data_IF_404602991285
#
_entry.id   IF_404602991285
#
_cell.length_a   1.000
_cell.length_b   1.000
_cell.length_c   1.000
_cell.angle_alpha   90.00
_cell.angle_beta   90.00
_cell.angle_gamma   90.00
#
_symmetry.space_group_name_H-M   'P 1'
#
loop_
_entity.id
_entity.type
_entity.pdbx_description
1 polymer ?
#
# COMPACT_ATOMS: atom_id res chain seq x y z
N UNK A 1 7.10 6.13 -61.07
CA UNK A 1 6.34 5.83 -59.83
C UNK A 1 7.30 5.57 -58.96
N UNK A 2 6.17 6.61 -57.69
CA UNK A 2 6.95 6.96 -56.31
C UNK A 2 5.58 6.10 -55.56
N UNK A 3 6.09 5.18 -55.25
CA UNK A 3 5.81 4.62 -53.88
C UNK A 3 5.81 5.49 -52.91
N UNK A 4 4.61 5.78 -52.26
CA UNK A 4 4.49 6.60 -51.10
C UNK A 4 4.39 5.16 -49.77
N UNK A 5 4.93 5.11 -49.10
CA UNK A 5 4.63 4.85 -47.96
C UNK A 5 3.99 5.73 -47.06
N UNK A 6 2.72 4.51 -46.52
CA UNK A 6 2.36 4.95 -45.46
C UNK A 6 2.68 4.77 -43.95
N UNK A 7 3.71 5.88 -43.05
CA UNK A 7 3.60 5.91 -42.05
C UNK A 7 2.18 5.45 -41.25
N UNK A 8 1.98 4.81 -40.52
CA UNK A 8 0.75 4.35 -39.80
C UNK A 8 1.37 4.38 -38.60
N UNK A 9 1.05 5.60 -38.01
CA UNK A 9 1.32 5.80 -36.65
C UNK A 9 0.08 5.32 -36.41
N UNK A 10 -0.10 4.33 -35.61
CA UNK A 10 -0.75 3.96 -34.71
C UNK A 10 -0.46 3.82 -33.14
N UNK A 11 -0.75 4.92 -33.18
CA UNK A 11 -0.65 5.54 -31.54
C UNK A 11 -2.29 5.17 -31.22
N UNK A 12 -2.49 3.98 -30.40
CA UNK A 12 -2.66 3.66 -29.70
C UNK A 12 -2.56 4.24 -27.92
N UNK A 13 -3.25 5.17 -27.90
CA UNK A 13 -3.19 5.90 -26.80
C UNK A 13 -4.14 5.25 -25.74
N UNK A 14 -3.29 4.25 -24.98
CA UNK A 14 -4.02 3.17 -24.24
C UNK A 14 -4.38 4.32 -23.27
N UNK A 15 -5.79 4.53 -23.04
CA UNK A 15 -6.40 5.41 -21.38
C UNK A 15 -5.82 4.23 -20.70
N UNK A 16 -5.11 5.11 -19.90
CA UNK A 16 -3.95 4.58 -18.90
C UNK A 16 -4.77 4.30 -17.73
N UNK A 17 -5.29 2.95 -17.60
CA UNK A 17 -6.20 2.83 -16.36
C UNK A 17 -5.12 2.60 -15.52
N UNK A 18 -5.41 3.36 -13.95
CA UNK A 18 -4.58 3.04 -13.30
C UNK A 18 -5.63 2.65 -12.27
N UNK A 19 -6.75 2.08 -12.75
CA UNK A 19 -7.39 1.12 -11.93
C UNK A 19 -7.17 -0.35 -10.85
N UNK A 20 -6.47 -0.36 -9.89
CA UNK A 20 -6.62 -1.52 -9.73
C UNK A 20 -7.54 -1.97 -8.53
N UNK A 21 -7.38 -3.69 -8.50
CA UNK A 21 -8.22 -4.13 -6.70
C UNK A 21 -7.18 -3.64 -5.43
N UNK A 22 -7.77 -2.74 -4.94
CA UNK A 22 -6.77 -2.71 -3.65
C UNK A 22 -7.08 -4.11 -2.43
N UNK A 23 -7.79 -4.66 -2.82
CA UNK A 23 -8.08 -5.82 -2.01
C UNK A 23 -6.92 -7.14 -3.19
N UNK A 24 -6.91 -7.31 -3.96
CA UNK A 24 -6.51 -8.96 -4.48
C UNK A 24 -5.72 -7.65 -5.98
N UNK A 25 -4.53 -7.13 -5.21
CA UNK A 25 -4.06 -6.51 -6.55
C UNK A 25 -3.08 -7.46 -7.49
N UNK A 26 -2.81 -7.21 -8.68
CA UNK A 26 -2.17 -7.90 -9.63
C UNK A 26 -1.17 -6.94 -10.14
N UNK A 27 0.11 -7.79 -9.37
CA UNK A 27 1.61 -7.08 -10.22
C UNK A 27 2.09 -7.06 -11.99
N UNK A 28 1.76 -6.17 -12.32
CA UNK A 28 2.34 -6.45 -13.82
C UNK A 28 3.24 -5.99 -14.58
N UNK A 29 4.65 -5.99 -15.16
CA UNK A 29 4.94 -5.17 -16.10
C UNK A 29 4.34 -4.28 -16.68
N UNK A 30 4.74 -2.97 -16.83
CA UNK A 30 3.72 -1.73 -17.59
C UNK A 30 2.50 -1.35 -16.91
N UNK A 31 2.14 -1.81 -15.55
CA UNK A 31 0.76 -1.61 -14.72
C UNK A 31 1.00 -0.13 -13.96
N UNK A 32 0.04 0.22 -14.35
CA UNK A 32 0.18 2.00 -13.43
C UNK A 32 -0.40 1.79 -12.50
N UNK A 33 -0.16 3.15 -11.56
CA UNK A 33 -0.24 3.13 -10.19
C UNK A 33 -1.08 4.70 -9.78
N UNK A 34 -1.50 5.14 -9.60
CA UNK A 34 -1.37 6.87 -9.21
C UNK A 34 -0.90 7.25 -8.31
N UNK A 35 0.18 6.71 -7.53
CA UNK A 35 0.76 7.17 -6.57
C UNK A 35 1.79 6.38 -6.26
N UNK A 36 3.20 6.97 -5.61
CA UNK A 36 3.87 5.86 -5.50
C UNK A 36 3.62 5.12 -4.12
N UNK A 37 2.79 6.01 -3.19
CA UNK A 37 2.05 5.73 -2.09
C UNK A 37 1.49 4.56 -2.20
N UNK A 38 0.59 4.87 -2.88
CA UNK A 38 -0.44 3.69 -3.78
C UNK A 38 0.36 2.24 -4.03
N UNK A 39 1.52 2.74 -4.85
CA UNK A 39 2.13 1.21 -5.15
C UNK A 39 2.64 0.77 -3.96
N UNK A 40 3.26 1.46 -3.33
CA UNK A 40 3.85 0.34 -2.28
C UNK A 40 2.73 -0.25 -1.69
N UNK A 41 1.83 0.33 -1.21
CA UNK A 41 0.33 -0.63 -0.80
C UNK A 41 0.32 -1.76 -0.90
N UNK A 42 -0.24 -1.59 -2.60
CA UNK A 42 0.02 -2.49 -3.26
C UNK A 42 0.62 -3.70 -3.53
N UNK A 43 1.92 -2.95 -3.64
CA UNK A 43 3.11 -4.36 -3.43
C UNK A 43 3.13 -5.18 -1.78
N UNK A 44 3.19 -4.63 -1.04
CA UNK A 44 2.86 -5.35 0.12
C UNK A 44 1.54 -6.30 0.49
N UNK A 45 0.21 -5.57 -0.07
CA UNK A 45 -0.63 -6.57 -0.44
C UNK A 45 -0.11 -7.59 -1.08
N UNK A 46 0.07 -7.82 -2.04
CA UNK A 46 0.68 -8.13 -3.07
C UNK A 46 1.77 -9.26 -2.42
N UNK A 47 2.44 -8.64 -2.01
CA UNK A 47 3.59 -9.57 -1.23
C UNK A 47 3.28 -10.57 0.13
N UNK A 48 1.99 -10.25 0.55
CA UNK A 48 1.51 -10.73 1.11
C UNK A 48 0.71 -11.99 1.14
N UNK A 49 -0.36 -11.89 0.06
CA UNK A 49 -1.08 -12.70 -0.58
C UNK A 49 -0.32 -13.62 -2.09
N UNK A 50 0.65 -13.58 -2.13
CA UNK A 50 1.79 -14.24 -2.69
C UNK A 50 2.57 -14.87 -1.93
N UNK A 51 2.78 -14.49 -0.59
CA UNK A 51 3.29 -15.41 0.67
C UNK A 51 4.77 -15.11 0.37
N UNK A 52 5.56 -14.26 0.12
CA UNK A 52 7.40 -13.98 -0.27
C UNK A 52 6.90 -12.94 0.73
N UNK A 53 8.52 -12.62 1.20
CA UNK A 53 8.85 -11.34 2.02
C UNK A 53 9.67 -11.03 0.78
N UNK A 54 9.65 -9.49 0.94
CA UNK A 54 10.74 -8.69 0.14
C UNK A 54 11.03 -7.64 0.51
N UNK A 55 12.80 -7.22 0.87
CA UNK A 55 13.21 -6.28 0.91
C UNK A 55 13.44 -5.02 -0.03
N UNK A 56 12.87 -3.99 0.35
CA UNK A 56 13.11 -2.98 -0.37
C UNK A 56 14.58 -2.26 -0.20
N UNK A 57 15.19 -2.40 -1.68
CA UNK A 57 16.60 -1.67 -1.63
C UNK A 57 16.48 0.23 -1.90
N UNK A 58 15.56 0.52 -2.46
CA UNK A 58 15.89 2.17 -2.68
C UNK A 58 14.18 2.09 -2.33
N UNK A 59 13.94 3.01 -2.22
CA UNK A 59 12.67 3.76 -1.88
C UNK A 59 12.78 5.14 -1.94
N UNK A 60 12.30 6.33 -3.01
CA UNK A 60 12.04 7.49 -2.79
C UNK A 60 10.93 7.97 -3.71
N UNK A 61 10.83 9.38 -3.89
CA UNK A 61 9.53 9.55 -4.90
C UNK A 61 8.94 9.36 -6.10
N UNK A 62 10.65 9.07 -6.65
CA UNK A 62 10.42 8.61 -7.76
C UNK A 62 10.77 6.79 -8.40
N UNK A 63 11.72 6.33 -6.91
CA UNK A 63 12.09 5.47 -8.00
C UNK A 63 11.42 4.15 -6.48
N UNK A 64 10.94 2.74 -7.09
CA UNK A 64 11.49 1.92 -6.51
C UNK A 64 11.80 0.77 -6.82
N UNK A 65 12.32 -0.27 -5.74
CA UNK A 65 13.27 -1.29 -6.26
C UNK A 65 13.44 -1.81 -4.92
N UNK A 66 12.66 -3.07 -5.24
CA UNK A 66 12.15 -4.28 -4.09
C UNK A 66 13.30 -5.80 -4.32
N UNK A 67 13.83 -6.20 -4.19
CA UNK A 67 13.63 -8.37 -3.81
C UNK A 67 13.65 -8.65 -3.30
N UNK A 68 13.16 -10.25 -3.61
CA UNK A 68 12.70 -11.16 -2.64
C UNK A 68 13.94 -11.72 -1.90
N UNK A 69 13.52 -11.68 -0.32
CA UNK A 69 14.17 -11.87 0.69
C UNK A 69 14.27 -13.83 0.71
N UNK A 70 14.07 -14.61 0.08
CA UNK A 70 13.47 -15.85 0.41
C UNK A 70 14.77 -16.59 -0.33
N UNK A 71 14.75 -18.40 -0.02
CA UNK A 71 15.45 -19.20 -1.04
C UNK A 71 14.93 -20.09 -1.56
N UNK A 72 15.87 -20.70 -2.65
CA UNK A 72 15.28 -21.40 -3.06
C UNK A 72 15.35 -23.07 -2.37
N UNK A 73 14.83 -24.20 -2.98
CA UNK A 73 15.06 -25.46 -2.28
C UNK A 73 16.24 -25.76 -2.26
N UNK A 74 17.56 -25.40 -2.73
CA UNK A 74 18.63 -25.34 -2.58
C UNK A 74 19.75 -24.07 -1.64
N UNK A 75 19.20 -23.69 -1.37
CA UNK A 75 19.67 -22.36 -0.36
C UNK A 75 19.84 -21.38 -1.40
N UNK A 76 19.84 -20.92 -2.50
CA UNK A 76 20.46 -20.31 -3.19
C UNK A 76 19.25 -19.47 -3.24
N UNK A 77 19.75 -17.67 -2.55
CA UNK A 77 18.59 -16.86 -2.77
C UNK A 77 17.61 -16.75 -4.23
N UNK A 78 16.75 -16.21 -3.84
CA UNK A 78 15.60 -15.72 -4.95
C UNK A 78 16.08 -14.63 -5.94
N UNK A 79 16.09 -14.87 -6.92
CA UNK A 79 16.30 -13.79 -7.99
C UNK A 79 15.53 -12.69 -8.59
N UNK A 80 14.23 -13.17 -8.15
CA UNK A 80 13.11 -12.38 -8.34
C UNK A 80 13.48 -10.59 -8.11
N UNK A 81 12.40 -9.64 -8.48
CA UNK A 81 13.17 -8.53 -8.00
C UNK A 81 12.22 -7.63 -9.08
N UNK A 82 11.46 -6.42 -8.41
CA UNK A 82 10.61 -5.42 -9.01
C UNK A 82 11.05 -4.19 -8.88
N UNK A 83 11.11 -3.78 -9.97
CA UNK A 83 11.93 -2.32 -10.30
C UNK A 83 10.42 -1.23 -10.28
N UNK A 84 10.11 -0.09 -10.36
CA UNK A 84 8.83 1.39 -10.65
C UNK A 84 9.42 2.13 -10.73
N UNK A 85 8.87 2.95 -11.50
CA UNK A 85 9.79 4.69 -11.87
C UNK A 85 8.04 5.30 -12.10
N UNK A 86 8.13 6.53 -11.44
CA UNK A 86 7.45 7.67 -11.67
C UNK A 86 7.34 8.13 -13.52
N UNK A 87 6.48 8.54 -13.66
CA UNK A 87 6.92 8.50 -15.27
C UNK A 87 6.07 10.27 -15.26
N UNK A 88 6.56 10.55 -16.40
CA UNK A 88 7.11 11.99 -16.77
C UNK A 88 6.07 12.75 -16.09
N UNK A 89 4.47 12.74 -16.26
CA UNK A 89 3.62 13.57 -15.60
C UNK A 89 3.33 13.80 -14.17
N UNK A 90 4.81 13.43 -13.45
CA UNK A 90 5.27 13.67 -12.40
C UNK A 90 4.21 13.17 -11.05
N UNK A 91 3.24 12.15 -11.48
CA UNK A 91 2.33 11.95 -10.27
C UNK A 91 2.31 10.12 -10.60
N UNK A 92 2.37 9.61 -11.86
CA UNK A 92 1.81 7.82 -12.39
C UNK A 92 3.16 7.47 -11.83
N UNK A 93 2.83 5.87 -11.56
CA UNK A 93 4.18 4.92 -11.01
C UNK A 93 3.59 4.09 -12.35
N UNK A 94 5.09 3.74 -12.99
CA UNK A 94 5.02 2.69 -13.63
C UNK A 94 5.98 1.29 -13.53
N UNK A 95 5.26 0.09 -13.25
CA UNK A 95 6.19 -0.80 -13.15
C UNK A 95 7.11 -1.23 -14.43
N UNK A 96 8.48 -1.16 -14.59
CA UNK A 96 9.48 -1.11 -15.65
C UNK A 96 9.47 -2.75 -15.47
N UNK A 97 10.15 -3.37 -14.66
CA UNK A 97 10.87 -4.36 -14.49
C UNK A 97 10.17 -5.85 -13.39
N UNK A 98 9.70 -6.91 -14.07
CA UNK A 98 9.79 -8.14 -13.25
C UNK A 98 9.97 -9.09 -14.04
N UNK A 99 11.60 -9.26 -14.03
CA UNK A 99 12.34 -10.35 -14.87
C UNK A 99 12.97 -11.50 -14.75
N UNK A 100 11.89 -12.38 -13.52
CA UNK A 100 12.44 -13.63 -13.02
C UNK A 100 10.83 -13.83 -12.31
N UNK A 101 10.63 -15.13 -12.07
CA UNK A 101 9.47 -15.48 -11.73
C UNK A 101 10.10 -16.12 -10.02
N UNK A 102 9.21 -15.92 -8.94
CA UNK A 102 10.12 -16.67 -7.76
C UNK A 102 9.81 -17.62 -8.14
N UNK A 103 11.58 -18.55 -7.29
CA UNK A 103 11.93 -19.80 -7.18
C UNK A 103 11.42 -20.12 -5.57
N UNK A 104 11.45 -19.09 -4.69
CA UNK A 104 11.74 -19.63 -3.33
C UNK A 104 10.47 -20.11 -2.39
N UNK A 105 10.68 -20.63 -1.50
CA UNK A 105 9.71 -21.83 -0.88
C UNK A 105 9.13 -20.68 0.06
N UNK A 106 7.68 -20.44 -0.04
CA UNK A 106 6.77 -19.30 0.42
C UNK A 106 6.86 -19.90 1.64
N UNK A 107 6.91 -18.79 2.98
CA UNK A 107 6.18 -18.77 4.35
C UNK A 107 5.37 -18.15 4.79
N UNK A 108 4.66 -18.22 5.19
CA UNK A 108 3.39 -17.58 5.65
C UNK A 108 4.20 -16.97 7.00
N UNK A 109 5.24 -17.56 7.74
CA UNK A 109 5.87 -16.51 8.87
C UNK A 109 6.63 -15.79 8.62
N UNK A 110 7.30 -15.45 7.01
CA UNK A 110 8.05 -14.99 6.83
C UNK A 110 8.00 -13.32 6.41
N UNK A 111 6.05 -13.56 6.22
CA UNK A 111 5.92 -12.17 5.84
C UNK A 111 5.65 -11.08 6.51
N UNK A 112 5.99 -11.07 7.60
CA UNK A 112 6.32 -10.18 8.81
C UNK A 112 6.80 -8.68 8.53
N UNK A 113 7.91 -8.64 7.71
CA UNK A 113 8.40 -7.11 6.98
C UNK A 113 7.01 -6.78 6.51
N UNK A 114 6.19 -7.14 5.65
CA UNK A 114 5.06 -6.75 5.05
C UNK A 114 4.17 -6.03 5.44
N UNK A 115 3.77 -6.68 6.68
CA UNK A 115 3.07 -5.75 7.85
C UNK A 115 3.13 -4.80 8.19
N UNK A 116 3.62 -3.63 7.91
CA UNK A 116 3.63 -2.54 8.39
C UNK A 116 2.44 -1.87 9.02
N UNK A 117 2.74 -0.57 10.21
CA UNK A 117 1.38 -0.49 10.66
C UNK A 117 0.91 0.51 9.90
N UNK A 118 1.09 1.27 8.97
CA UNK A 118 0.62 1.76 7.96
C UNK A 118 -0.69 1.15 6.58
N UNK A 119 0.17 -0.26 6.54
CA UNK A 119 -0.46 -1.24 6.35
C UNK A 119 -1.90 -1.81 6.75
N UNK A 120 -1.42 -1.86 8.28
CA UNK A 120 -2.13 -2.52 9.18
C UNK A 120 -3.39 -1.44 8.94
N UNK A 121 -3.02 -0.03 9.65
CA UNK A 121 -3.89 1.24 9.46
C UNK A 121 -5.07 0.92 8.55
N UNK A 122 -4.42 0.59 6.99
CA UNK A 122 -5.39 0.71 5.49
C UNK A 122 -6.41 -0.35 5.87
N UNK A 123 -5.96 -1.41 5.93
CA UNK A 123 -6.90 -2.97 6.03
C UNK A 123 -8.03 -2.67 6.90
N UNK A 124 -7.56 -2.05 8.60
CA UNK A 124 -8.20 -1.86 9.49
C UNK A 124 -9.43 -0.60 9.61
N UNK A 125 -9.17 -0.03 9.18
CA UNK A 125 -9.78 1.31 8.50
C UNK A 125 -11.26 1.28 7.85
N UNK A 126 -11.68 0.55 7.45
CA UNK A 126 -13.07 0.30 6.97
C UNK A 126 -13.71 -0.84 8.06
N UNK A 127 -12.74 -1.16 9.03
CA UNK A 127 -13.98 -2.03 10.07
C UNK A 127 -14.24 -1.01 10.85
N UNK A 128 -13.03 -0.31 11.27
CA UNK A 128 -13.01 0.85 12.59
C UNK A 128 -14.16 2.14 12.13
N UNK A 129 -14.56 2.39 10.70
CA UNK A 129 -15.64 2.63 10.41
C UNK A 129 -16.69 3.05 10.93
N UNK A 130 -17.41 1.50 10.75
CA UNK A 130 -18.37 0.68 11.27
C UNK A 130 -18.58 0.56 12.19
N UNK A 131 -17.39 0.07 12.85
CA UNK A 131 -16.99 -0.67 14.56
C UNK A 131 -15.53 0.25 15.13
N UNK A 132 -16.22 1.18 15.65
CA UNK A 132 -15.02 2.32 16.09
C UNK A 132 -14.52 2.05 17.47
N UNK A 133 -15.40 0.99 18.03
CA UNK A 133 -14.68 0.15 19.52
C UNK A 133 -14.13 -0.78 19.69
N UNK A 134 -14.06 -1.31 18.44
CA UNK A 134 -13.34 -2.99 18.09
C UNK A 134 -11.52 -3.11 18.53
N UNK A 135 -11.88 -4.04 19.60
CA UNK A 135 -10.29 -4.43 20.11
C UNK A 135 -9.14 -4.47 19.13
N UNK A 136 -7.83 -3.83 19.45
CA UNK A 136 -6.92 -4.89 18.74
C UNK A 136 -6.62 -5.90 18.62
N UNK A 137 -6.95 -6.66 19.21
CA UNK A 137 -6.86 -8.20 19.70
C UNK A 137 -7.92 -8.57 18.76
N UNK A 138 -9.24 -8.05 18.65
CA UNK A 138 -10.14 -8.76 17.54
C UNK A 138 -9.62 -8.66 16.38
N UNK A 139 -9.23 -7.46 16.00
CA UNK A 139 -8.81 -6.41 14.36
C UNK A 139 -7.73 -7.35 14.60
N UNK A 140 -6.35 -7.78 14.98
CA UNK A 140 -5.43 -9.24 14.73
C UNK A 140 -5.91 -10.04 13.97
N UNK A 141 -6.85 -10.77 15.08
CA UNK A 141 -7.18 -12.24 15.11
C UNK A 141 -8.01 -11.71 13.07
N UNK A 142 -8.65 -10.83 13.14
CA UNK A 142 -9.33 -10.89 12.08
C UNK A 142 -8.16 -10.63 10.61
N UNK A 143 -7.34 -9.87 10.82
CA UNK A 143 -6.02 -9.50 9.99
C UNK A 143 -5.78 -10.52 9.13
N UNK A 144 -5.50 -11.68 10.20
CA UNK A 144 -4.57 -12.63 9.90
C UNK A 144 -5.39 -13.93 10.00
N UNK A 145 -7.25 -14.20 9.58
CA UNK A 145 -7.95 -14.68 9.08
C UNK A 145 -7.82 -14.26 7.38
N UNK A 146 -8.14 -13.09 7.54
CA UNK A 146 -8.19 -12.86 5.85
C UNK A 146 -7.09 -12.79 4.93
N UNK A 147 -5.79 -12.87 5.70
CA UNK A 147 -4.46 -12.71 5.19
C UNK A 147 -3.50 -14.35 5.70
N UNK A 148 -2.56 -14.70 4.93
CA UNK A 148 -1.75 -15.36 5.72
C UNK A 148 -0.72 -15.09 5.93
N UNK A 149 -0.90 -14.34 7.39
CA UNK A 149 0.15 -13.84 8.04
C UNK A 149 0.58 -13.57 9.70
N UNK A 150 1.12 -13.39 10.02
CA UNK A 150 1.29 -13.53 11.67
C UNK A 150 1.79 -11.71 11.71
N UNK A 151 0.79 -11.20 12.74
CA UNK A 151 1.37 -9.84 12.87
C UNK A 151 1.20 -9.63 14.43
N UNK A 152 2.47 -8.84 14.55
CA UNK A 152 2.23 -8.24 15.85
C UNK A 152 1.45 -7.83 16.36
N UNK A 153 1.03 -8.29 18.27
CA UNK A 153 -0.18 -7.20 18.70
C UNK A 153 0.48 -5.68 18.67
N UNK A 154 2.21 -5.65 18.79
CA UNK A 154 2.36 -3.79 19.10
C UNK A 154 2.15 -2.88 17.93
N UNK A 155 2.00 -3.64 16.05
CA UNK A 155 2.37 -3.41 14.90
C UNK A 155 0.21 -3.42 14.48
N UNK A 156 -0.55 -4.00 15.05
CA UNK A 156 -1.75 -3.93 15.42
C UNK A 156 -2.17 -2.65 15.93
N UNK A 157 -1.82 -2.55 17.02
CA UNK A 157 -2.34 -1.47 18.08
C UNK A 157 -1.69 0.04 17.44
N UNK A 158 -0.74 0.26 16.87
CA UNK A 158 0.03 1.15 16.46
C UNK A 158 -1.03 1.18 15.41
N UNK A 159 -0.96 0.78 14.54
CA UNK A 159 -1.83 0.91 12.91
C UNK A 159 -3.63 1.39 13.33
N UNK A 160 -3.78 0.47 14.72
CA UNK A 160 -5.47 1.16 15.26
C UNK A 160 -4.75 2.69 15.48
N UNK A 161 -4.38 3.08 16.18
CA UNK A 161 -4.07 4.37 16.39
C UNK A 161 -4.28 5.29 15.64
N UNK A 162 -3.25 4.92 14.08
CA UNK A 162 -3.07 5.35 12.76
C UNK A 162 -4.46 6.10 12.42
N UNK A 163 -5.15 4.70 12.31
CA UNK A 163 -6.39 4.40 11.38
C UNK A 163 -7.47 5.41 12.60
N UNK A 164 -7.42 5.59 13.29
CA UNK A 164 -8.59 6.42 14.82
C UNK A 164 -8.19 7.63 14.02
N UNK A 165 -6.69 8.24 14.12
CA UNK A 165 -6.30 9.16 13.87
C UNK A 165 -6.52 9.88 12.89
N UNK A 166 -6.59 8.98 11.75
CA UNK A 166 -7.05 9.33 10.05
C UNK A 166 -8.28 9.48 10.04
N UNK A 167 -9.41 8.71 10.66
CA UNK A 167 -10.70 8.93 10.91
C UNK A 167 -11.50 9.72 11.37
N UNK A 168 -10.85 9.91 12.18
CA UNK A 168 -11.72 11.55 12.95
C UNK A 168 -10.76 12.56 14.01
N UNK A 169 -9.46 12.42 13.49
CA UNK A 169 -8.42 13.59 13.51
C UNK A 169 -8.05 13.28 15.14
N UNK A 170 -7.24 14.22 15.49
CA UNK A 170 -6.32 14.51 16.72
C UNK A 170 -6.68 14.66 17.60
N UNK A 171 -6.75 14.18 18.76
CA UNK A 171 -7.53 13.96 19.75
C UNK A 171 -7.19 15.57 20.61
N UNK A 172 -6.49 15.77 20.72
CA UNK A 172 -5.79 17.48 21.05
C UNK A 172 -6.35 18.41 20.21
N UNK A 173 -6.53 18.11 18.62
CA UNK A 173 -7.37 19.49 18.07
C UNK A 173 -8.58 19.74 18.00
N UNK A 174 -9.44 18.41 18.44
CA UNK A 174 -10.95 18.24 18.66
C UNK A 174 -10.99 18.37 19.99
N UNK A 175 -10.01 19.08 21.20
CA UNK A 175 -10.34 19.33 22.44
C UNK A 175 -9.91 21.01 22.21
N UNK A 176 -9.29 21.55 21.34
CA UNK A 176 -9.02 22.63 21.11
C UNK A 176 -9.94 23.45 20.07
N UNK A 177 -10.78 23.15 19.82
CA UNK A 177 -11.87 23.27 18.85
C UNK A 177 -13.28 23.27 19.79
N UNK A 178 -13.43 22.59 20.70
CA UNK A 178 -14.37 22.45 21.91
C UNK A 178 -14.43 24.33 22.90
N UNK A 179 -12.89 24.92 22.73
CA UNK A 179 -12.37 25.66 23.83
C UNK A 179 -12.92 26.98 23.02
N UNK A 180 -11.98 26.97 21.92
CA UNK A 180 -12.50 27.73 20.96
C UNK A 180 -14.50 28.18 20.84
N UNK A 181 -15.12 26.82 20.88
CA UNK A 181 -16.42 27.12 20.03
C UNK A 181 -17.56 27.71 21.78
N UNK A 182 -16.85 27.25 22.83
CA UNK A 182 -17.23 27.71 23.98
C UNK A 182 -16.28 28.93 24.26
N UNK A 183 -15.60 29.66 23.99
CA UNK A 183 -15.28 31.15 24.08
C UNK A 183 -15.80 32.23 23.04
N UNK A 184 -16.44 31.77 22.23
CA UNK A 184 -17.44 32.23 20.79
C UNK A 184 -18.78 32.20 21.41
N UNK A 185 -19.41 31.23 21.83
CA UNK A 185 -21.18 31.40 23.11
C UNK A 185 -20.95 32.31 24.00
N UNK A 186 -19.73 32.56 24.63
CA UNK A 186 -19.67 33.53 25.50
C UNK A 186 -19.63 35.34 25.60
N UNK A 187 -19.30 35.29 23.94
CA UNK A 187 -19.32 36.90 23.41
C UNK A 187 -20.69 37.02 22.94
N UNK A 188 -21.48 36.15 22.82
CA UNK A 188 -22.91 36.48 22.24
C UNK A 188 -23.86 36.64 23.07
N UNK A 189 -23.88 36.57 24.63
CA UNK A 189 -24.40 36.76 25.24
C UNK A 189 -24.50 37.37 26.25
N UNK A 190 -23.52 38.79 26.30
CA UNK A 190 -23.20 39.87 27.23
C UNK A 190 -23.78 41.20 26.59
N UNK A 191 -24.92 41.22 26.20
CA UNK A 191 -25.25 42.62 25.87
C UNK A 191 -26.68 42.65 26.56
#
# INVERSE_FOLDING_TARGET
MEAVAADVDDEHDDELVTVYDKENPQIAVRKLFPSMDEFRMCFKTYAIKKEFDAKTKWTDRKKFYARCNGFDGDARPCKWYISARRQPDGATIRVNQIPHVHTCITSSQNVTSMTSQAWVAEKITPILAKTPNTTAKKLKTDLEKDYPIVVKYTTTWKGKQRAVKALYGDWSNTFRMLYNFQAEDWQCCGD
#
